data_IF_212604897017
#
_entry.id   IF_212604897017
#
_cell.length_a   1.000
_cell.length_b   1.000
_cell.length_c   1.000
_cell.angle_alpha   90.00
_cell.angle_beta   90.00
_cell.angle_gamma   90.00
#
_symmetry.space_group_name_H-M   'P 1'
#
loop_
_entity.id
_entity.type
_entity.pdbx_description
1 polymer ?
#
# COMPACT_ATOMS: atom_id res chain seq x y z
N UNK A 1 -13.13 25.77 4.35
CA UNK A 1 -12.18 26.24 4.97
C UNK A 1 -11.97 25.89 6.38
N UNK A 2 -11.38 25.31 7.14
CA UNK A 2 -11.18 25.12 8.46
C UNK A 2 -9.78 24.58 8.52
N UNK A 3 -8.81 25.67 9.07
CA UNK A 3 -7.14 25.86 8.93
C UNK A 3 -7.27 25.07 10.51
N UNK A 4 -6.33 23.62 10.40
CA UNK A 4 -6.04 22.66 11.37
C UNK A 4 -4.37 23.67 12.11
N UNK A 5 -4.33 24.34 13.61
CA UNK A 5 -3.45 24.60 14.38
C UNK A 5 -2.69 23.25 14.59
N UNK A 6 -1.64 23.05 14.68
CA UNK A 6 -0.71 22.09 15.45
C UNK A 6 -0.12 22.74 16.55
N UNK A 7 0.06 22.36 17.43
CA UNK A 7 0.42 22.77 19.09
C UNK A 7 2.32 22.14 18.75
N UNK A 8 2.76 23.05 19.45
CA UNK A 8 4.68 23.03 19.36
C UNK A 8 4.64 21.95 20.43
N UNK A 9 5.79 21.28 20.69
CA UNK A 9 6.61 20.15 21.03
C UNK A 9 7.42 21.66 22.20
N UNK A 10 7.42 21.93 23.66
CA UNK A 10 8.03 21.82 24.31
C UNK A 10 8.58 20.81 25.20
N UNK A 11 10.18 20.79 25.27
CA UNK A 11 10.83 20.10 25.80
C UNK A 11 10.83 20.14 27.37
N UNK A 12 10.75 19.02 28.11
CA UNK A 12 10.58 18.75 29.54
C UNK A 12 12.29 18.26 30.28
N UNK A 13 12.75 19.08 30.66
CA UNK A 13 13.88 18.42 31.34
C UNK A 13 13.72 18.50 32.96
N UNK A 14 13.65 16.91 33.22
CA UNK A 14 13.54 16.36 34.81
C UNK A 14 15.26 16.63 35.13
N UNK A 15 15.33 17.64 36.22
CA UNK A 15 16.55 17.20 37.04
C UNK A 15 16.40 16.48 38.85
N UNK A 16 16.83 15.53 38.71
CA UNK A 16 16.51 14.26 40.01
C UNK A 16 17.32 15.34 40.82
N UNK A 17 16.95 15.27 42.39
CA UNK A 17 17.84 15.52 43.45
C UNK A 17 18.67 14.65 44.11
N UNK A 18 19.90 14.53 44.72
CA UNK A 18 20.99 14.00 45.51
C UNK A 18 20.64 13.44 46.64
N UNK A 19 21.18 12.71 47.25
CA UNK A 19 20.97 12.53 48.69
C UNK A 19 20.18 11.24 49.53
N UNK A 20 20.12 10.38 50.15
CA UNK A 20 21.06 10.44 51.53
C UNK A 20 21.53 8.74 51.54
N UNK A 21 22.82 8.76 52.42
CA UNK A 21 23.31 7.65 52.87
C UNK A 21 22.90 6.65 53.36
N UNK A 22 23.52 5.39 53.29
CA UNK A 22 24.07 4.50 55.03
C UNK A 22 25.13 3.69 54.09
N UNK A 23 26.10 3.41 55.12
CA UNK A 23 26.92 2.23 54.84
C UNK A 23 26.44 0.87 55.60
N UNK A 24 27.29 0.26 54.73
CA UNK A 24 27.59 -1.24 55.53
C UNK A 24 28.45 -2.19 54.73
N UNK A 25 29.42 -2.59 55.18
CA UNK A 25 30.29 -3.37 54.74
C UNK A 25 30.96 -4.86 54.95
N UNK A 26 31.59 -4.97 53.51
CA UNK A 26 32.78 -6.90 53.52
C UNK A 26 31.83 -7.42 53.49
N UNK A 27 32.61 -8.22 52.86
CA UNK A 27 33.49 -9.39 52.41
C UNK A 27 33.85 -10.03 51.49
N UNK A 28 35.25 -10.08 51.01
CA UNK A 28 36.25 -10.99 50.14
C UNK A 28 35.15 -11.85 49.83
N UNK A 29 35.33 -12.74 48.35
CA UNK A 29 36.75 -13.66 48.17
C UNK A 29 36.43 -13.68 46.45
N UNK A 30 37.99 -14.18 46.32
CA UNK A 30 38.63 -14.30 44.34
C UNK A 30 37.97 -15.85 44.21
N UNK A 31 37.76 -15.99 43.19
CA UNK A 31 39.04 -16.89 42.10
C UNK A 31 38.87 -16.75 40.51
N UNK A 32 40.31 -16.59 40.14
CA UNK A 32 40.79 -16.09 38.29
C UNK A 32 40.81 -17.29 37.80
N UNK A 33 40.08 -17.44 36.77
CA UNK A 33 41.27 -17.90 35.76
C UNK A 33 41.20 -17.45 34.64
N UNK A 34 42.37 -16.66 34.29
CA UNK A 34 42.59 -15.86 32.99
C UNK A 34 42.95 -16.75 31.70
N UNK A 35 42.80 -16.35 30.50
CA UNK A 35 43.53 -16.12 29.42
C UNK A 35 43.30 -14.73 28.60
N UNK A 36 44.24 -13.94 28.57
CA UNK A 36 44.51 -12.64 27.98
C UNK A 36 45.40 -12.76 27.05
N UNK A 37 45.16 -12.61 25.47
CA UNK A 37 46.73 -12.46 24.89
C UNK A 37 46.23 -11.19 24.34
N UNK A 38 47.19 -10.01 24.46
CA UNK A 38 47.96 -8.77 24.27
C UNK A 38 47.90 -8.13 22.38
N UNK A 39 47.60 -7.74 22.47
CA UNK A 39 48.38 -6.48 21.24
C UNK A 39 47.48 -4.99 21.14
N UNK A 40 48.77 -4.29 20.83
CA UNK A 40 48.50 -2.88 21.24
C UNK A 40 47.74 -1.85 20.18
N UNK A 41 47.34 -0.68 20.33
CA UNK A 41 46.31 0.15 19.40
C UNK A 41 47.47 0.29 18.09
N UNK A 42 46.66 0.25 17.05
CA UNK A 42 47.55 0.63 15.92
C UNK A 42 46.81 1.96 15.55
N UNK A 43 47.48 2.90 15.23
CA UNK A 43 47.27 4.21 14.63
C UNK A 43 47.03 4.25 13.23
N UNK A 44 45.93 4.33 12.62
CA UNK A 44 45.84 4.41 10.95
C UNK A 44 45.45 5.92 10.64
N UNK A 45 46.65 6.84 9.93
CA UNK A 45 46.65 7.71 9.40
C UNK A 45 45.64 7.98 8.46
N UNK A 46 45.42 8.97 8.04
CA UNK A 46 44.09 9.60 6.98
C UNK A 46 45.13 9.75 5.47
N UNK A 47 44.99 8.99 4.49
CA UNK A 47 45.23 8.91 3.49
C UNK A 47 45.19 8.10 2.32
N UNK A 48 43.23 8.50 1.52
CA UNK A 48 42.99 8.10 0.82
C UNK A 48 41.59 7.97 0.25
N UNK A 49 41.50 9.44 0.09
CA UNK A 49 40.14 10.18 -0.39
C UNK A 49 40.06 10.84 -1.88
N UNK A 50 41.66 10.34 -2.85
CA UNK A 50 41.22 11.06 -4.02
C UNK A 50 41.21 10.12 -5.29
N UNK A 51 41.21 8.73 -5.35
CA UNK A 51 40.97 7.84 -6.09
C UNK A 51 39.77 6.65 -6.47
N UNK A 52 38.53 7.61 -6.27
CA UNK A 52 37.09 6.65 -6.46
C UNK A 52 36.27 7.60 -7.30
N UNK A 53 36.69 8.47 -7.20
CA UNK A 53 35.78 9.92 -8.50
C UNK A 53 36.50 9.41 -9.81
N UNK A 54 37.74 9.29 -10.12
CA UNK A 54 37.78 9.30 -11.61
C UNK A 54 37.88 8.13 -12.34
N UNK A 55 37.71 6.73 -11.46
CA UNK A 55 37.11 5.81 -12.59
C UNK A 55 36.06 5.53 -12.66
N UNK A 56 34.92 6.29 -12.24
CA UNK A 56 33.73 6.45 -12.02
C UNK A 56 33.41 7.40 -13.32
N UNK A 57 34.18 8.31 -13.48
CA UNK A 57 34.22 8.98 -15.00
C UNK A 57 34.61 8.53 -16.22
N UNK A 58 35.59 7.92 -15.98
CA UNK A 58 35.74 6.99 -17.39
C UNK A 58 35.08 5.76 -17.69
N UNK A 59 34.14 5.31 -16.52
CA UNK A 59 33.11 4.25 -17.15
C UNK A 59 31.74 5.10 -17.70
N UNK A 60 31.14 6.33 -17.45
CA UNK A 60 30.33 7.03 -18.07
C UNK A 60 30.66 7.49 -19.58
N UNK A 61 31.46 7.62 -19.95
CA UNK A 61 32.24 8.60 -21.23
C UNK A 61 32.61 7.70 -22.60
N UNK A 62 32.32 6.40 -22.48
CA UNK A 62 32.37 5.67 -23.09
C UNK A 62 31.23 4.32 -24.24
N UNK A 63 29.95 5.41 -23.90
CA UNK A 63 28.76 4.97 -24.33
C UNK A 63 27.62 5.69 -25.24
N UNK A 64 28.43 6.78 -25.81
CA UNK A 64 27.61 8.08 -26.69
C UNK A 64 28.88 8.40 -27.54
N UNK A 65 28.60 7.35 -28.49
CA UNK A 65 29.25 7.44 -30.09
C UNK A 65 29.06 6.72 -31.00
N UNK A 66 28.01 6.02 -31.64
CA UNK A 66 28.07 5.26 -32.67
C UNK A 66 26.38 4.90 -32.91
N UNK A 67 26.21 5.53 -33.54
CA UNK A 67 24.84 5.22 -34.70
C UNK A 67 24.13 6.49 -35.39
N UNK A 68 24.48 6.74 -36.10
CA UNK A 68 23.99 7.33 -36.94
C UNK A 68 23.24 6.01 -38.21
N UNK A 69 21.57 6.36 -38.43
CA UNK A 69 21.27 5.62 -39.68
C UNK A 69 20.07 6.42 -40.20
N UNK A 70 19.86 6.86 -41.55
CA UNK A 70 19.35 7.19 -42.36
C UNK A 70 17.92 6.78 -42.41
N UNK A 71 16.73 7.72 -42.69
CA UNK A 71 15.66 7.37 -43.19
C UNK A 71 15.21 6.86 -44.61
N UNK A 72 14.43 5.41 -44.85
CA UNK A 72 14.21 4.73 -45.51
C UNK A 72 12.69 4.48 -45.30
N UNK A 73 11.74 4.21 -45.72
CA UNK A 73 10.17 3.53 -45.80
C UNK A 73 10.25 3.02 -46.86
N UNK A 74 9.90 1.40 -46.05
CA UNK A 74 8.49 0.80 -47.34
C UNK A 74 8.11 -0.31 -46.28
N UNK A 75 7.21 -0.70 -45.74
CA UNK A 75 5.96 -1.89 -46.47
C UNK A 75 6.31 -3.34 -46.00
N UNK A 76 5.63 -3.81 -44.74
CA UNK A 76 4.76 -4.77 -44.54
C UNK A 76 6.05 -6.09 -44.15
N UNK A 77 6.03 -6.16 -42.69
CA UNK A 77 5.47 -7.67 -42.41
C UNK A 77 5.42 -7.73 -40.72
N UNK A 78 4.17 -8.58 -40.00
CA UNK A 78 4.21 -8.95 -38.57
C UNK A 78 5.52 -9.50 -38.32
N UNK A 79 6.55 -8.88 -37.43
CA UNK A 79 7.37 -9.33 -36.66
C UNK A 79 7.26 -8.80 -35.61
N UNK A 80 6.54 -9.86 -34.86
CA UNK A 80 6.96 -10.33 -33.30
C UNK A 80 8.33 -9.98 -32.83
N UNK A 81 8.27 -8.80 -32.38
CA UNK A 81 9.95 -8.57 -31.24
C UNK A 81 9.14 -8.59 -30.10
N UNK A 82 8.80 -9.74 -29.62
CA UNK A 82 8.67 -9.45 -28.11
C UNK A 82 9.90 -9.65 -27.05
N UNK A 83 10.72 -8.74 -26.87
CA UNK A 83 11.66 -8.66 -26.27
C UNK A 83 12.74 -7.64 -25.99
N UNK A 84 12.28 -6.37 -25.08
CA UNK A 84 13.27 -5.58 -24.06
C UNK A 84 12.87 -5.19 -22.99
N UNK A 85 13.72 -6.60 -21.87
CA UNK A 85 13.89 -6.24 -20.24
C UNK A 85 12.64 -6.04 -19.72
N UNK A 86 11.75 -6.60 -19.21
CA UNK A 86 11.30 -6.40 -17.74
C UNK A 86 11.91 -6.57 -16.70
N UNK A 87 13.37 -6.57 -17.06
CA UNK A 87 14.20 -6.72 -15.76
C UNK A 87 13.82 -6.45 -14.51
N UNK A 88 13.00 -5.47 -14.30
CA UNK A 88 12.38 -5.63 -12.97
C UNK A 88 10.97 -6.47 -12.26
N UNK A 89 11.26 -7.01 -13.22
CA UNK A 89 9.43 -8.12 -12.72
C UNK A 89 10.37 -9.41 -11.55
N UNK A 90 11.45 -10.07 -12.24
CA UNK A 90 12.33 -10.29 -10.83
C UNK A 90 12.48 -10.21 -10.01
N UNK A 91 12.59 -8.85 -9.49
CA UNK A 91 13.19 -8.10 -8.78
C UNK A 91 11.79 -8.03 -7.67
N UNK A 92 10.80 -7.76 -8.15
CA UNK A 92 9.49 -7.66 -7.92
C UNK A 92 8.75 -8.30 -6.94
N UNK A 93 8.79 -9.34 -7.92
CA UNK A 93 8.39 -10.70 -7.10
C UNK A 93 9.35 -11.44 -6.08
N UNK A 94 10.75 -11.34 -6.49
CA UNK A 94 11.42 -11.74 -5.21
C UNK A 94 11.04 -10.74 -3.86
N UNK A 95 10.81 -9.56 -4.18
CA UNK A 95 10.34 -8.78 -3.01
C UNK A 95 8.74 -8.66 -2.05
N UNK A 96 8.10 -9.53 -3.30
CA UNK A 96 6.98 -9.95 -2.79
C UNK A 96 7.32 -11.24 -1.84
N UNK A 97 7.73 -12.16 -2.10
CA UNK A 97 8.44 -13.68 -1.68
C UNK A 97 8.91 -13.03 -0.45
N UNK A 98 10.30 -11.69 -0.17
CA UNK A 98 10.66 -11.35 0.97
C UNK A 98 10.02 -11.03 1.81
N UNK A 99 8.88 -9.82 1.31
CA UNK A 99 7.79 -9.08 2.19
C UNK A 99 7.01 -10.41 3.12
N UNK A 100 6.74 -11.08 2.63
CA UNK A 100 5.66 -12.03 3.40
C UNK A 100 6.08 -12.71 4.73
N UNK A 101 7.67 -12.48 4.72
CA UNK A 101 8.59 -12.97 5.86
C UNK A 101 8.17 -12.19 7.66
N UNK A 102 7.73 -11.31 6.85
CA UNK A 102 6.89 -10.14 8.17
C UNK A 102 5.32 -10.27 8.25
N UNK A 103 4.83 -11.16 7.50
CA UNK A 103 3.27 -11.66 7.83
C UNK A 103 2.89 -11.75 9.37
N UNK A 104 2.10 -10.90 9.91
CA UNK A 104 1.36 -10.91 11.22
C UNK A 104 0.23 -11.76 10.99
N UNK A 105 0.03 -13.75 11.04
CA UNK A 105 -0.64 -14.25 10.52
C UNK A 105 -1.02 -15.45 11.56
N UNK A 106 -0.77 -15.24 12.98
CA UNK A 106 -0.70 -16.03 14.04
C UNK A 106 -2.38 -16.93 14.03
N UNK A 107 -3.40 -16.49 13.38
CA UNK A 107 -4.73 -17.30 13.23
C UNK A 107 -5.00 -18.16 11.45
N UNK A 108 -4.47 -17.80 10.91
CA UNK A 108 -4.50 -18.65 9.39
C UNK A 108 -3.26 -19.34 9.58
N UNK A 109 -2.39 -19.03 9.69
CA UNK A 109 -1.20 -19.16 9.63
C UNK A 109 -0.45 -19.45 8.09
N UNK A 110 -1.23 -18.69 7.43
CA UNK A 110 -1.40 -18.30 5.77
C UNK A 110 -0.84 -16.97 6.09
N UNK A 111 0.71 -17.55 4.86
CA UNK A 111 1.53 -15.96 5.11
C UNK A 111 1.54 -15.08 3.64
N UNK A 112 1.47 -13.89 3.16
CA UNK A 112 1.28 -13.35 2.44
C UNK A 112 2.25 -12.28 2.12
N UNK A 113 2.77 -11.85 0.88
CA UNK A 113 3.55 -11.14 0.88
C UNK A 113 3.07 -10.33 -0.54
N UNK A 114 3.19 -8.81 -0.14
CA UNK A 114 3.07 -7.90 -1.75
C UNK A 114 4.34 -6.93 -2.26
N UNK A 115 4.29 -6.88 -2.78
CA UNK A 115 5.45 -5.70 -3.81
C UNK A 115 4.66 -4.79 -4.79
N UNK A 116 4.79 -3.39 -4.73
CA UNK A 116 3.86 -2.54 -4.99
C UNK A 116 4.95 -1.43 -6.12
N UNK A 117 4.88 -1.36 -7.32
CA UNK A 117 6.14 -0.87 -8.34
C UNK A 117 5.61 0.88 -8.88
N UNK A 118 5.87 1.39 -8.33
CA UNK A 118 5.00 3.17 -8.48
C UNK A 118 6.10 3.41 -9.38
N UNK A 119 5.33 4.13 -10.54
CA UNK A 119 5.62 4.63 -11.81
C UNK A 119 7.33 5.10 -11.97
N UNK A 120 8.04 5.74 -11.08
CA UNK A 120 9.48 6.32 -10.86
C UNK A 120 10.08 5.23 -10.70
N UNK A 121 9.94 3.95 -10.45
CA UNK A 121 10.53 2.82 -10.06
C UNK A 121 10.42 2.53 -8.40
N UNK A 122 9.88 3.56 -7.44
CA UNK A 122 10.06 3.08 -6.17
C UNK A 122 9.09 2.00 -5.74
N UNK A 123 9.27 0.95 -5.06
CA UNK A 123 8.84 -0.04 -4.58
C UNK A 123 8.17 -0.19 -2.96
N UNK A 124 6.89 -0.43 -3.01
CA UNK A 124 6.69 -0.62 -1.57
C UNK A 124 6.24 -2.44 -1.69
N UNK A 125 6.94 -2.56 0.17
CA UNK A 125 6.33 -3.97 0.05
C UNK A 125 5.54 -3.69 1.06
N UNK A 126 4.39 -4.43 1.45
CA UNK A 126 3.32 -5.10 2.01
C UNK A 126 3.17 -6.40 2.87
N UNK A 127 2.87 -6.68 3.46
CA UNK A 127 2.48 -8.14 4.23
C UNK A 127 1.18 -8.12 5.19
N UNK A 128 0.39 -9.34 4.95
CA UNK A 128 -1.07 -9.75 5.36
C UNK A 128 -0.21 -9.04 7.37
N UNK A 129 -1.51 -8.73 7.52
CA UNK A 129 -1.44 -8.42 9.77
C UNK A 129 -3.03 -9.06 9.75
N UNK A 130 -2.63 -9.84 10.34
CA UNK A 130 -4.24 -10.28 11.31
C UNK A 130 -4.65 -9.97 12.18
N UNK A 131 -5.86 -9.99 12.76
CA UNK A 131 -6.21 -9.78 14.36
C UNK A 131 -7.55 -10.48 14.81
N UNK A 132 -7.00 -10.11 16.17
CA UNK A 132 -8.12 -11.39 16.67
C UNK A 132 -9.78 -10.82 16.58
N UNK A 133 -9.98 -9.89 15.62
CA UNK A 133 -11.42 -9.53 15.10
C UNK A 133 -11.39 -9.72 13.41
N UNK A 134 -11.78 -10.71 13.38
CA UNK A 134 -10.73 -11.09 11.85
C UNK A 134 -10.89 -9.70 10.41
N UNK A 135 -12.40 -8.81 10.88
CA UNK A 135 -12.77 -7.81 9.70
C UNK A 135 -11.84 -6.24 9.63
N UNK A 136 -10.68 -6.53 10.92
CA UNK A 136 -9.89 -5.57 10.69
C UNK A 136 -8.66 -6.06 10.40
N UNK A 137 -8.05 -6.94 9.93
CA UNK A 137 -7.20 -7.48 9.21
C UNK A 137 -6.98 -7.18 7.92
N UNK A 138 -5.53 -7.07 7.63
CA UNK A 138 -5.51 -6.12 6.71
C UNK A 138 -4.90 -7.28 5.65
N UNK A 139 -5.06 -7.20 4.49
CA UNK A 139 -4.59 -7.94 3.24
C UNK A 139 -3.08 -7.47 2.70
N UNK A 140 -1.88 -8.47 1.98
CA UNK A 140 -0.84 -7.61 1.88
C UNK A 140 -0.79 -6.55 1.02
N UNK A 141 -1.55 -6.67 -0.14
CA UNK A 141 -2.01 -5.99 -1.19
C UNK A 141 -2.01 -4.28 -0.58
N UNK A 142 -3.40 -4.85 0.12
CA UNK A 142 -3.65 -3.40 1.06
C UNK A 142 -2.44 -2.80 1.81
N UNK A 143 -1.59 -3.82 2.48
CA UNK A 143 -0.36 -2.79 3.34
C UNK A 143 0.35 -1.97 2.86
N UNK A 144 0.97 -2.56 1.05
CA UNK A 144 1.99 -1.94 0.52
C UNK A 144 1.12 -1.08 -0.23
N UNK A 145 -0.15 -0.57 -0.65
CA UNK A 145 -0.64 0.49 -1.53
C UNK A 145 -1.16 1.26 -0.11
N UNK A 146 -1.19 1.03 0.99
CA UNK A 146 -1.90 2.07 2.16
C UNK A 146 0.13 2.69 2.57
N UNK A 147 0.97 1.86 2.81
CA UNK A 147 2.66 2.30 2.87
C UNK A 147 2.96 3.01 1.53
N UNK A 148 2.27 2.93 0.10
CA UNK A 148 2.87 4.02 -0.56
C UNK A 148 2.16 5.29 -0.63
N UNK A 149 0.36 5.44 -0.68
CA UNK A 149 -0.10 6.53 -0.64
C UNK A 149 0.00 7.16 0.62
N UNK A 150 0.74 6.76 1.87
CA UNK A 150 0.80 7.84 2.99
C UNK A 150 2.18 8.20 2.95
N UNK A 151 3.02 7.77 1.61
CA UNK A 151 4.35 8.92 0.98
C UNK A 151 3.84 9.62 -0.11
N UNK A 152 2.40 9.60 0.07
CA UNK A 152 2.47 10.35 -1.62
C UNK A 152 2.13 9.67 -3.21
N UNK A 153 2.54 8.56 -2.90
CA UNK A 153 2.42 7.92 -3.97
C UNK A 153 1.22 7.40 -4.92
N UNK A 154 0.36 7.66 -5.96
CA UNK A 154 -0.94 7.51 -6.46
C UNK A 154 -0.90 6.83 -7.61
N UNK A 155 0.15 6.74 -8.15
CA UNK A 155 0.49 6.18 -9.81
C UNK A 155 0.85 4.95 -9.67
N UNK A 156 0.64 3.77 -10.02
CA UNK A 156 1.72 2.51 -9.98
C UNK A 156 1.40 1.90 -11.16
N UNK A 157 2.67 0.75 -11.42
CA UNK A 157 3.08 0.45 -12.62
C UNK A 157 2.51 -1.01 -12.72
N UNK A 158 2.84 -1.69 -11.63
CA UNK A 158 2.82 -3.21 -11.08
C UNK A 158 2.51 -3.39 -9.82
N UNK A 159 1.92 -4.43 -9.16
CA UNK A 159 2.12 -5.52 -8.09
C UNK A 159 2.56 -6.95 -8.48
N UNK A 160 3.50 -7.45 -7.09
CA UNK A 160 3.46 -8.67 -7.21
C UNK A 160 2.98 -9.08 -6.12
N UNK A 161 2.71 -10.59 -5.88
CA UNK A 161 2.06 -11.37 -4.88
C UNK A 161 2.15 -12.71 -4.56
N UNK A 162 2.66 -12.83 -3.22
CA UNK A 162 3.04 -14.01 -3.50
C UNK A 162 2.55 -14.84 -2.05
N UNK A 163 2.81 -15.91 -1.70
CA UNK A 163 2.56 -17.23 -1.12
C UNK A 163 3.10 -17.65 -0.34
N UNK A 164 2.37 -18.99 0.33
CA UNK A 164 3.25 -20.22 0.17
C UNK A 164 2.29 -20.93 -0.25
N UNK A 165 1.28 -20.92 -1.25
CA UNK A 165 0.86 -21.79 -1.76
C UNK A 165 1.41 -22.59 -2.86
N UNK A 166 2.04 -23.86 -3.16
CA UNK A 166 2.48 -24.33 -4.26
C UNK A 166 2.35 -24.72 -5.40
N UNK A 167 0.73 -25.35 -5.48
CA UNK A 167 -0.11 -25.98 -6.17
C UNK A 167 -0.95 -24.68 -7.34
N UNK A 168 -1.17 -23.64 -6.88
CA UNK A 168 -1.58 -22.83 -7.25
C UNK A 168 -1.67 -21.19 -7.03
N UNK A 169 -1.64 -20.56 -8.36
CA UNK A 169 -1.43 -18.80 -7.68
C UNK A 169 -2.08 -17.99 -6.97
N UNK A 170 -1.58 -17.64 -6.07
CA UNK A 170 -2.05 -16.48 -5.15
C UNK A 170 -2.56 -15.38 -6.33
N UNK A 171 -4.08 -15.41 -5.45
CA UNK A 171 -5.12 -14.42 -5.80
C UNK A 171 -5.30 -13.73 -5.17
N UNK A 172 -5.46 -11.78 -5.46
CA UNK A 172 -6.22 -11.18 -4.63
C UNK A 172 -7.60 -11.51 -4.40
N UNK A 173 -7.80 -10.73 -3.27
CA UNK A 173 -9.34 -11.25 -2.53
C UNK A 173 -10.33 -9.89 -3.58
N UNK A 174 -11.30 -9.95 -3.56
CA UNK A 174 -12.30 -8.63 -4.10
C UNK A 174 -12.48 -7.68 -3.07
N UNK A 175 -11.88 -7.50 -2.13
CA UNK A 175 -11.66 -6.83 -1.33
C UNK A 175 -10.23 -6.13 -2.03
N UNK A 176 -9.18 -6.61 -2.15
CA UNK A 176 -7.96 -5.92 -2.31
C UNK A 176 -7.69 -5.70 -4.37
N UNK A 177 -8.76 -6.17 -4.59
CA UNK A 177 -9.17 -6.14 -6.36
C UNK A 177 -9.49 -4.61 -6.31
N UNK A 178 -10.80 -4.29 -5.28
CA UNK A 178 -11.58 -3.12 -5.48
C UNK A 178 -10.85 -1.90 -5.08
N UNK A 179 -9.65 -2.22 -3.89
CA UNK A 179 -8.60 -0.97 -3.54
C UNK A 179 -7.64 -0.72 -4.79
N UNK A 180 -7.46 -1.84 -5.26
CA UNK A 180 -6.24 -1.75 -6.62
C UNK A 180 -6.86 -1.10 -7.75
N UNK A 181 -8.23 -1.02 -7.77
CA UNK A 181 -9.22 -0.26 -8.93
C UNK A 181 -9.29 0.52 -8.82
N UNK A 182 -9.27 1.49 -7.49
CA UNK A 182 -9.46 3.09 -7.33
C UNK A 182 -8.31 3.94 -7.20
N UNK A 183 -7.03 2.91 -7.92
CA UNK A 183 -5.77 3.67 -8.40
C UNK A 183 -5.95 3.28 -10.01
N UNK A 184 -6.88 2.82 -10.96
CA UNK A 184 -6.68 2.55 -12.00
C UNK A 184 -6.96 0.86 -12.47
N UNK A 185 -6.90 0.49 -13.79
CA UNK A 185 -7.77 -0.92 -13.86
C UNK A 185 -6.79 -1.64 -15.09
N UNK A 186 -5.71 -0.87 -15.83
CA UNK A 186 -4.63 -1.12 -16.60
C UNK A 186 -3.43 -1.53 -16.50
N UNK A 187 -2.77 -1.46 -14.97
CA UNK A 187 -1.83 -1.70 -14.38
C UNK A 187 -1.66 -3.19 -14.19
N UNK A 188 -0.38 -3.96 -13.82
CA UNK A 188 0.38 -5.60 -14.14
C UNK A 188 -0.42 -5.82 -12.80
N UNK A 189 -0.50 -7.20 -12.59
CA UNK A 189 -0.79 -7.76 -11.24
C UNK A 189 -0.10 -9.51 -11.74
N UNK A 190 1.00 -9.24 -10.81
CA UNK A 190 1.68 -10.29 -10.54
C UNK A 190 1.60 -11.75 -10.06
N UNK A 191 0.32 -12.75 -9.98
CA UNK A 191 0.10 -13.54 -9.34
C UNK A 191 1.54 -14.62 -9.03
N UNK A 192 2.34 -14.58 -8.12
CA UNK A 192 3.53 -15.78 -8.05
C UNK A 192 3.34 -17.27 -7.30
N UNK A 193 3.58 -18.13 -7.32
CA UNK A 193 3.88 -19.17 -6.47
C UNK A 193 5.50 -19.33 -5.94
N UNK A 194 5.25 -20.23 -4.71
CA UNK A 194 6.98 -20.25 -3.86
C UNK A 194 8.10 -20.54 -5.14
N UNK A 195 8.38 -21.04 -6.46
CA UNK A 195 9.15 -21.50 -7.13
C UNK A 195 9.21 -20.53 -7.95
N UNK A 196 8.71 -18.78 -7.82
CA UNK A 196 8.64 -17.76 -8.36
C UNK A 196 8.16 -17.85 -10.04
N UNK A 197 7.29 -18.68 -10.45
CA UNK A 197 6.56 -18.90 -11.60
C UNK A 197 5.27 -17.78 -11.18
N UNK A 198 5.10 -17.12 -12.64
CA UNK A 198 4.25 -16.17 -12.11
C UNK A 198 3.27 -16.05 -13.08
N UNK A 199 1.72 -15.77 -13.01
CA UNK A 199 0.69 -15.35 -13.94
C UNK A 199 0.33 -13.96 -13.77
N UNK A 200 0.65 -13.34 -15.15
CA UNK A 200 0.35 -11.72 -15.17
C UNK A 200 -0.93 -11.67 -15.56
N UNK A 201 -1.76 -10.65 -14.88
CA UNK A 201 -2.90 -10.13 -15.24
C UNK A 201 -2.99 -8.59 -14.79
N UNK A 202 -4.12 -7.52 -15.88
CA UNK A 202 -4.05 -6.81 -15.10
C UNK A 202 -5.60 -6.48 -14.13
N UNK A 203 -5.32 -5.55 -13.54
CA UNK A 203 -6.49 -5.06 -12.58
C UNK A 203 -7.81 -5.20 -13.20
N UNK A 204 -7.97 -4.57 -14.51
CA UNK A 204 -9.44 -4.96 -15.23
C UNK A 204 -9.65 -6.79 -15.51
N UNK A 205 -8.38 -7.44 -15.73
CA UNK A 205 -8.34 -8.75 -15.64
C UNK A 205 -9.28 -9.49 -14.39
N UNK A 206 -8.84 -9.20 -13.48
CA UNK A 206 -9.34 -9.81 -12.12
C UNK A 206 -10.78 -8.82 -11.96
N UNK A 207 -11.19 -7.87 -11.81
CA UNK A 207 -12.12 -7.34 -11.61
C UNK A 207 -12.98 -6.47 -12.79
N UNK A 208 -13.54 -7.11 -13.69
CA UNK A 208 -14.89 -7.08 -14.69
C UNK A 208 -15.34 -6.13 -14.72
N UNK A 209 -16.58 -5.06 -15.22
CA UNK A 209 -17.29 -4.59 -15.05
C UNK A 209 -17.20 -4.02 -13.88
N UNK A 210 -15.86 -3.39 -13.06
CA UNK A 210 -15.99 -2.78 -11.88
C UNK A 210 -16.95 -1.84 -11.56
N UNK A 211 -17.11 -1.29 -10.52
CA UNK A 211 -17.71 -0.59 -9.75
C UNK A 211 -16.13 0.67 -9.37
N UNK A 212 -16.67 2.18 -9.90
CA UNK A 212 -15.83 2.98 -9.65
C UNK A 212 -16.05 4.79 -9.76
N UNK A 213 -15.32 5.34 -9.51
CA UNK A 213 -15.40 6.78 -9.34
C UNK A 213 -16.25 7.15 -10.37
N UNK A 214 -16.90 6.39 -11.43
CA UNK A 214 -17.90 6.94 -12.34
C UNK A 214 -18.90 6.76 -12.32
N UNK A 215 -19.14 5.49 -11.17
CA UNK A 215 -20.73 5.27 -11.27
C UNK A 215 -20.94 6.42 -10.30
N UNK A 216 -20.36 6.98 -9.91
CA UNK A 216 -21.07 7.98 -7.84
C UNK A 216 -21.52 9.23 -9.32
N UNK A 217 -20.90 9.24 -10.31
CA UNK A 217 -21.60 10.72 -11.24
C UNK A 217 -22.51 10.11 -12.32
N UNK A 218 -23.36 9.19 -11.88
CA UNK A 218 -24.25 8.54 -12.88
C UNK A 218 -25.56 9.50 -12.42
N UNK A 219 -26.58 9.53 -13.27
CA UNK A 219 -27.49 10.01 -12.78
C UNK A 219 -28.60 9.07 -12.43
N UNK A 220 -29.01 9.23 -10.43
CA UNK A 220 -29.70 8.24 -10.09
C UNK A 220 -31.38 8.35 -10.10
N UNK A 221 -32.36 7.51 -9.74
CA UNK A 221 -33.76 7.65 -10.24
C UNK A 221 -33.96 8.77 -9.24
N UNK A 222 -33.38 8.52 -7.96
CA UNK A 222 -34.29 9.18 -6.50
C UNK A 222 -33.99 10.65 -6.77
N UNK A 223 -34.45 11.69 -7.84
CA UNK A 223 -34.14 13.18 -7.16
C UNK A 223 -35.48 13.50 -6.86
N UNK A 224 -35.66 13.56 -5.51
CA UNK A 224 -36.73 13.77 -4.50
C UNK A 224 -36.86 15.47 -4.86
N UNK A 225 -37.53 15.06 -5.95
CA UNK A 225 -38.60 16.82 -6.35
C UNK A 225 -39.34 17.16 -4.81
N UNK A 226 -39.37 18.17 -4.45
CA UNK A 226 -39.95 18.61 -3.52
C UNK A 226 -41.52 18.09 -3.04
N UNK A 227 -40.83 17.66 -1.83
CA UNK A 227 -42.16 17.83 -0.73
C UNK A 227 -41.92 19.23 0.31
N UNK A 228 -41.77 20.59 -0.41
CA UNK A 228 -42.46 21.62 0.32
C UNK A 228 -43.61 22.07 -0.25
N UNK A 229 -44.68 21.69 0.93
CA UNK A 229 -45.67 22.73 0.84
C UNK A 229 -46.44 23.79 -0.24
N UNK A 230 -47.37 23.42 -0.51
CA UNK A 230 -48.48 24.11 -0.37
C UNK A 230 -49.81 23.59 0.03
N UNK A 231 -50.55 23.86 1.08
CA UNK A 231 -51.81 24.64 1.75
C UNK A 231 -52.51 24.48 0.83
N UNK A 232 -54.21 23.60 1.15
CA UNK A 232 -55.19 24.04 0.87
C UNK A 232 -56.10 24.35 2.44
N UNK A 233 -55.90 25.37 2.97
CA UNK A 233 -56.67 26.08 3.39
C UNK A 233 -57.91 26.52 2.70
N UNK A 234 -59.26 26.59 2.61
CA UNK A 234 -60.19 27.42 2.13
C UNK A 234 -61.04 26.62 1.55
N UNK A 235 -62.73 26.05 1.79
CA UNK A 235 -63.61 27.16 2.32
C UNK A 235 -64.30 26.64 3.24
N UNK A 236 -64.33 27.80 4.10
CA UNK A 236 -65.68 27.30 5.05
C UNK A 236 -67.10 27.93 4.18
N UNK A 237 -68.11 27.35 4.63
CA UNK A 237 -69.44 27.45 4.70
C UNK A 237 -70.77 27.81 3.62
N UNK A 238 -71.92 27.07 3.95
CA UNK A 238 -72.25 27.17 3.51
C UNK A 238 -73.90 26.30 3.10
N UNK A 239 -74.88 26.26 4.38
CA UNK A 239 -76.39 25.36 4.48
C UNK A 239 -76.81 25.42 3.05
N UNK A 240 -78.00 23.89 3.13
CA UNK A 240 -78.92 24.00 3.53
C UNK A 240 -79.76 22.69 3.35
N UNK A 241 -80.90 22.19 4.07
CA UNK A 241 -81.76 21.24 3.87
C UNK A 241 -82.32 20.31 4.42
N UNK A 242 -82.75 20.09 6.00
CA UNK A 242 -83.86 19.44 6.28
C UNK A 242 -84.50 18.16 5.80
N UNK A 243 -84.60 16.95 7.02
CA UNK A 243 -85.83 16.64 7.06
C UNK A 243 -85.34 15.21 7.12
N UNK A 244 -86.34 14.39 8.51
CA UNK A 244 -86.72 13.37 8.27
C UNK A 244 -86.83 11.59 8.31
N UNK A 245 -87.50 11.04 9.53
CA UNK A 245 -87.56 9.88 9.25
C UNK A 245 -86.31 8.70 9.41
N UNK A 246 -86.48 8.28 10.35
CA UNK A 246 -87.29 7.07 11.38
C UNK A 246 -87.07 6.10 11.35
N UNK A 247 -87.44 4.80 12.32
CA UNK A 247 -87.02 3.11 12.78
C UNK A 247 -85.84 2.83 12.28
N UNK A 248 -85.27 1.63 13.67
CA UNK A 248 -85.80 0.96 14.77
C UNK A 248 -84.91 0.18 14.71
N UNK A 249 -84.92 0.01 16.41
CA UNK A 249 -84.98 -1.62 17.06
C UNK A 249 -84.05 -2.43 16.25
N UNK A 250 -83.48 -3.41 16.73
CA UNK A 250 -83.33 -4.18 18.35
C UNK A 250 -81.57 -4.49 18.32
#
# INVERSE_FOLDING_TARGET
>A
MYSCLCPHYSRISLSLPLSLTHSLSLSFSLSLSTTIHSQQPVTLNNTGTENITETVKEMTDLRTDELRVDRAETGARSNWIEGEDEDWIKPLIHQAHWAKEFAYCPYSKFRVGAALLAHDGTVFTGCNVENASHNLGLCAERTAVVKAVSQGYQSFKAVAIASDLEDQFISPCGGCRQFLREFGDQWSVYLSKPDESYKKMTVEDLLPVSFGPEDLKRKRVFTTDKITSNTIVSSVGGNALQSNSDQGRR
#
